data_IF_905587792669
#
_entry.id   IF_905587792669
#
_cell.length_a   1.000
_cell.length_b   1.000
_cell.length_c   1.000
_cell.angle_alpha   90.00
_cell.angle_beta   90.00
_cell.angle_gamma   90.00
#
_symmetry.space_group_name_H-M   'P 1'
#
loop_
_entity.id
_entity.type
_entity.pdbx_description
1 polymer ?
#
# COMPACT_ATOMS: atom_id res chain seq x y z
N UNK A 1 2.55 -37.21 32.64
CA UNK A 1 2.36 -37.80 31.19
C UNK A 1 2.56 -36.86 29.85
N UNK A 2 4.61 -37.09 30.06
CA UNK A 2 5.62 -37.26 29.15
C UNK A 2 5.92 -38.06 28.21
N UNK A 3 5.10 -39.02 27.50
CA UNK A 3 5.71 -40.04 26.66
C UNK A 3 5.41 -39.87 25.07
N UNK A 4 4.48 -38.76 24.81
CA UNK A 4 4.18 -38.72 23.31
C UNK A 4 5.25 -37.62 22.67
N UNK A 5 6.62 -36.91 23.50
CA UNK A 5 7.23 -35.58 23.01
C UNK A 5 8.23 -36.29 22.42
N UNK A 6 8.68 -37.71 22.24
CA UNK A 6 10.16 -37.82 22.09
C UNK A 6 9.92 -39.05 21.26
N UNK A 7 9.39 -39.56 20.30
CA UNK A 7 8.96 -40.70 19.17
C UNK A 7 9.56 -39.76 17.82
N UNK A 8 10.72 -40.19 17.18
CA UNK A 8 11.80 -39.29 15.77
C UNK A 8 10.73 -39.82 14.89
N UNK A 9 9.93 -40.49 14.82
CA UNK A 9 8.87 -41.41 13.53
C UNK A 9 7.99 -40.45 13.42
N UNK A 10 7.42 -39.68 14.15
CA UNK A 10 6.61 -38.62 13.57
C UNK A 10 7.01 -37.41 13.27
N UNK A 11 8.47 -36.83 13.33
CA UNK A 11 9.19 -36.09 12.82
C UNK A 11 8.77 -35.24 10.97
N UNK A 12 8.64 -36.43 10.31
CA UNK A 12 8.26 -36.42 8.53
C UNK A 12 7.26 -35.45 8.59
N UNK A 13 5.45 -36.60 9.52
CA UNK A 13 4.51 -36.34 9.44
C UNK A 13 4.29 -34.95 9.98
N UNK A 14 4.60 -34.51 11.04
CA UNK A 14 4.79 -33.36 11.58
C UNK A 14 5.27 -32.37 10.92
N UNK A 15 6.24 -32.44 9.77
CA UNK A 15 6.99 -31.33 9.43
C UNK A 15 6.04 -31.51 7.82
N UNK A 16 5.71 -32.30 7.02
CA UNK A 16 4.39 -32.24 6.06
C UNK A 16 3.67 -31.74 6.99
N UNK A 17 3.01 -32.10 7.75
CA UNK A 17 1.75 -31.32 8.17
C UNK A 17 2.05 -29.47 8.93
N UNK A 18 2.82 -29.38 8.99
CA UNK A 18 3.59 -27.98 8.91
C UNK A 18 3.64 -27.64 8.26
N UNK A 19 4.28 -27.66 6.76
CA UNK A 19 4.47 -27.25 4.89
C UNK A 19 3.34 -27.63 4.48
N UNK A 20 2.10 -28.07 5.27
CA UNK A 20 0.81 -27.93 4.17
C UNK A 20 -0.06 -26.83 5.30
N UNK A 21 0.83 -26.71 6.09
CA UNK A 21 -0.27 -25.81 7.31
C UNK A 21 0.15 -24.42 7.22
N UNK A 22 1.44 -24.18 6.71
CA UNK A 22 2.36 -23.20 6.86
C UNK A 22 2.65 -22.64 5.32
N UNK A 23 2.14 -23.23 4.69
CA UNK A 23 2.71 -22.82 2.64
C UNK A 23 0.94 -22.13 2.48
N UNK A 24 1.26 -20.87 2.70
CA UNK A 24 0.12 -19.79 1.50
C UNK A 24 0.89 -20.30 0.74
N UNK A 25 0.54 -20.20 -0.68
CA UNK A 25 1.05 -20.51 -2.20
C UNK A 25 2.20 -19.24 -2.28
N UNK A 26 1.92 -18.12 -1.30
CA UNK A 26 2.67 -16.48 -1.33
C UNK A 26 3.54 -16.78 -0.16
N UNK A 27 4.59 -16.81 -0.35
CA UNK A 27 6.04 -16.50 0.23
C UNK A 27 6.27 -14.68 0.43
N UNK A 28 5.76 -13.70 1.25
CA UNK A 28 6.05 -12.59 1.81
C UNK A 28 8.21 -12.75 1.05
N UNK A 29 9.12 -11.91 0.45
CA UNK A 29 10.14 -12.59 0.28
C UNK A 29 10.91 -12.15 2.12
N UNK A 30 11.96 -13.06 1.54
CA UNK A 30 12.29 -13.38 3.23
C UNK A 30 12.91 -11.83 3.84
N UNK A 31 13.19 -11.19 3.30
CA UNK A 31 13.60 -9.19 3.51
C UNK A 31 12.24 -8.77 4.75
N UNK A 32 11.27 -9.15 3.98
CA UNK A 32 10.28 -8.46 4.69
C UNK A 32 9.84 -9.21 6.31
N UNK A 33 9.66 -10.78 5.97
CA UNK A 33 9.63 -11.67 7.15
C UNK A 33 10.98 -11.68 7.94
N UNK A 34 12.38 -11.20 7.66
CA UNK A 34 13.57 -11.33 8.33
C UNK A 34 13.96 -9.48 8.89
N UNK A 35 12.82 -8.87 8.98
CA UNK A 35 12.43 -7.91 10.25
C UNK A 35 12.41 -8.37 11.59
N UNK A 36 13.48 -7.92 12.27
CA UNK A 36 13.17 -8.50 13.78
C UNK A 36 11.68 -7.35 13.96
N UNK A 37 10.80 -8.14 15.07
CA UNK A 37 10.19 -7.07 15.48
C UNK A 37 10.18 -5.42 15.98
N UNK A 38 11.79 -5.05 15.92
CA UNK A 38 12.02 -3.86 15.68
C UNK A 38 11.64 -2.84 14.79
N UNK A 39 10.53 -3.42 13.45
CA UNK A 39 10.35 -2.42 12.65
C UNK A 39 8.63 -2.24 12.13
N UNK A 40 7.81 -2.80 13.07
CA UNK A 40 6.57 -2.05 12.83
C UNK A 40 5.79 -1.36 12.10
N UNK A 41 6.64 -0.09 12.34
CA UNK A 41 6.32 0.78 11.14
C UNK A 41 6.47 0.64 9.79
N UNK A 42 7.21 0.16 9.23
CA UNK A 42 7.83 -0.93 8.22
C UNK A 42 6.49 -1.75 7.51
N UNK A 43 6.81 -2.81 8.77
CA UNK A 43 5.23 -4.22 8.06
C UNK A 43 4.27 -3.28 8.51
N UNK A 44 3.88 -2.24 9.23
CA UNK A 44 2.58 -1.64 8.96
C UNK A 44 2.05 -0.92 7.57
N UNK A 45 3.44 -0.30 7.03
CA UNK A 45 3.34 0.21 5.80
C UNK A 45 3.69 -0.91 4.29
N UNK A 46 4.31 -1.97 4.29
CA UNK A 46 3.71 -2.43 3.56
C UNK A 46 2.58 -3.48 3.78
N UNK A 47 1.78 -4.15 5.14
CA UNK A 47 0.80 -4.37 4.92
C UNK A 47 -0.37 -3.22 4.17
N UNK A 48 -0.17 -2.22 4.78
CA UNK A 48 -0.90 -1.17 4.17
C UNK A 48 -0.93 -1.26 2.64
N UNK A 49 0.06 -1.45 1.83
CA UNK A 49 0.46 -1.07 0.18
C UNK A 49 -0.38 -2.17 -0.36
N UNK A 50 -0.33 -3.86 0.72
CA UNK A 50 -0.75 -4.72 0.41
C UNK A 50 -2.83 -4.68 0.32
N UNK A 51 -2.89 -4.04 1.51
CA UNK A 51 -4.49 -4.02 2.03
C UNK A 51 -5.27 -2.59 0.89
N UNK A 52 -4.55 -1.88 0.64
CA UNK A 52 -4.71 -0.96 -1.09
C UNK A 52 -4.73 -1.48 -2.14
N UNK A 53 -3.78 -2.74 -2.34
CA UNK A 53 -4.12 -3.30 -3.79
C UNK A 53 -4.99 -4.64 -3.77
N UNK A 54 -5.24 -4.53 -2.54
CA UNK A 54 -6.27 -5.79 -2.60
C UNK A 54 -7.70 -5.34 -2.72
N UNK A 55 -7.86 -4.30 -2.13
CA UNK A 55 -9.37 -3.85 -1.81
C UNK A 55 -9.63 -2.93 -3.21
N UNK A 56 -8.46 -3.01 -4.15
CA UNK A 56 -8.53 -2.33 -5.45
C UNK A 56 -9.29 -3.02 -6.34
N UNK A 57 -8.24 -4.16 -5.70
CA UNK A 57 -9.09 -5.74 -6.61
C UNK A 57 -10.44 -6.06 -6.78
N UNK A 58 -11.12 -6.00 -5.51
CA UNK A 58 -12.20 -6.16 -5.25
C UNK A 58 -13.51 -5.04 -5.61
N UNK A 59 -12.90 -3.86 -6.27
CA UNK A 59 -13.76 -3.00 -6.85
C UNK A 59 -14.32 -3.59 -8.26
N UNK A 60 -13.47 -4.94 -8.48
CA UNK A 60 -14.36 -5.19 -10.12
C UNK A 60 -13.49 -4.90 -11.40
N UNK A 61 -12.23 -3.91 -10.83
CA UNK A 61 -11.66 -3.43 -12.42
C UNK A 61 -10.73 -4.62 -13.00
N UNK A 62 -10.60 -4.25 -14.18
CA UNK A 62 -10.05 -5.31 -14.65
C UNK A 62 -8.16 -4.79 -14.96
N UNK A 63 -7.58 -5.89 -14.17
CA UNK A 63 -5.89 -6.04 -14.11
C UNK A 63 -5.20 -6.00 -15.58
N UNK A 64 -4.40 -5.12 -15.80
CA UNK A 64 -4.15 -4.90 -16.85
C UNK A 64 -2.68 -5.44 -17.06
N UNK A 65 -1.67 -4.90 -15.47
CA UNK A 65 -0.31 -5.45 -15.55
C UNK A 65 -0.26 -5.34 -13.96
N UNK A 66 1.02 -6.13 -13.65
CA UNK A 66 0.93 -6.28 -12.53
C UNK A 66 2.54 -6.92 -11.65
N UNK A 67 2.87 -5.91 -11.01
CA UNK A 67 4.34 -6.25 -10.75
C UNK A 67 4.50 -6.87 -8.94
N UNK A 68 3.40 -7.12 -8.52
CA UNK A 68 3.07 -7.26 -7.09
C UNK A 68 3.62 -8.99 -6.64
N UNK A 69 3.21 -9.91 -7.78
CA UNK A 69 3.00 -11.61 -7.63
C UNK A 69 4.54 -11.59 -8.45
N UNK A 70 5.66 -12.38 -8.05
CA UNK A 70 6.32 -12.69 -8.95
C UNK A 70 6.65 -14.29 -8.41
N UNK A 71 7.16 -15.07 -9.53
CA UNK A 71 7.20 -16.48 -9.42
C UNK A 71 8.74 -16.48 -9.25
N UNK A 72 9.02 -17.42 -7.92
CA UNK A 72 10.20 -17.87 -7.46
C UNK A 72 10.27 -19.48 -8.03
N UNK A 73 10.40 -19.73 -9.32
CA UNK A 73 10.46 -20.69 -10.50
C UNK A 73 11.27 -21.80 -9.49
N UNK A 74 12.76 -21.38 -8.88
CA UNK A 74 13.33 -22.33 -7.65
C UNK A 74 13.00 -22.67 -6.78
N UNK A 75 11.95 -22.43 -6.16
CA UNK A 75 11.06 -22.64 -5.10
C UNK A 75 9.37 -22.60 -5.35
N UNK A 76 9.28 -22.71 -6.64
CA UNK A 76 7.95 -23.76 -7.25
C UNK A 76 6.65 -22.57 -6.32
N UNK A 77 7.14 -21.08 -5.94
CA UNK A 77 5.94 -20.72 -5.36
C UNK A 77 6.01 -18.90 -5.85
N UNK A 78 4.90 -18.58 -5.34
CA UNK A 78 4.87 -17.26 -5.40
C UNK A 78 5.13 -16.02 -4.41
N UNK A 79 6.07 -15.00 -4.83
CA UNK A 79 6.76 -13.78 -3.55
C UNK A 79 5.69 -12.85 -3.88
N UNK A 80 5.57 -12.21 -2.82
CA UNK A 80 5.11 -10.79 -2.91
C UNK A 80 6.39 -9.73 -2.73
N UNK A 81 6.14 -9.09 -4.12
CA UNK A 81 7.49 -7.63 -3.91
C UNK A 81 6.75 -6.72 -4.09
N UNK A 82 7.14 -5.61 -3.51
CA UNK A 82 7.17 -3.93 -3.38
C UNK A 82 7.67 -3.30 -4.34
N UNK A 83 7.70 -3.44 -5.20
CA UNK A 83 8.94 -2.69 -6.18
C UNK A 83 8.16 -1.01 -5.93
N UNK A 84 9.40 -0.46 -6.24
CA UNK A 84 9.55 1.07 -6.18
C UNK A 84 9.54 1.42 -7.78
N UNK A 85 10.59 0.44 -8.07
CA UNK A 85 10.52 1.18 -9.95
C UNK A 85 9.33 0.97 -11.06
N UNK A 86 8.65 0.31 -10.88
CA UNK A 86 7.38 -0.35 -11.35
C UNK A 86 6.27 0.21 -10.20
N UNK A 87 4.67 0.46 -10.99
CA UNK A 87 3.61 0.27 -10.25
C UNK A 87 2.98 -1.48 -10.12
N UNK A 88 2.95 -1.56 -8.61
CA UNK A 88 2.64 -2.39 -8.32
C UNK A 88 1.33 -3.38 -8.62
N UNK A 89 0.01 -2.25 -8.90
CA UNK A 89 -0.79 -2.73 -9.66
C UNK A 89 -1.14 -1.67 -11.13
N UNK A 90 -1.96 -2.14 -12.90
CA UNK A 90 -2.41 -1.31 -13.59
C UNK A 90 -3.82 -1.68 -14.06
N UNK A 91 -4.64 -1.11 -13.30
CA UNK A 91 -5.77 -1.08 -13.54
C UNK A 91 -7.20 -0.28 -14.61
N UNK A 92 -8.27 -1.36 -15.30
CA UNK A 92 -8.71 -0.41 -16.37
C UNK A 92 -9.97 -0.09 -15.40
N UNK A 93 -10.40 1.24 -15.22
CA UNK A 93 -11.85 1.26 -14.67
C UNK A 93 -12.37 2.60 -15.46
N UNK A 94 -13.66 2.44 -15.99
CA UNK A 94 -14.66 3.73 -16.43
C UNK A 94 -13.66 4.54 -17.88
N UNK A 95 -13.06 3.90 -18.36
CA UNK A 95 -11.85 4.20 -19.84
C UNK A 95 -10.88 4.94 -19.24
N UNK A 96 -10.23 4.75 -18.09
CA UNK A 96 -9.36 5.09 -17.36
C UNK A 96 -8.00 4.26 -17.03
N UNK A 97 -6.94 4.46 -17.31
CA UNK A 97 -6.14 3.50 -16.17
C UNK A 97 -6.20 4.36 -14.60
N UNK A 98 -5.69 3.06 -13.82
CA UNK A 98 -5.69 3.53 -12.56
C UNK A 98 -4.15 2.83 -12.15
N UNK A 99 -2.87 3.31 -11.89
CA UNK A 99 -1.83 3.13 -11.31
C UNK A 99 -1.35 3.02 -9.80
N UNK A 100 -1.28 1.82 -9.35
CA UNK A 100 -1.05 2.05 -7.52
C UNK A 100 0.74 2.34 -7.92
N UNK A 101 1.18 2.57 -7.30
CA UNK A 101 2.87 2.67 -6.87
C UNK A 101 3.08 2.91 -5.70
N UNK A 102 4.38 2.25 -4.92
CA UNK A 102 5.19 1.97 -3.93
C UNK A 102 6.17 2.96 -3.90
N UNK A 103 5.92 3.95 -2.57
CA UNK A 103 7.15 4.76 -2.63
C UNK A 103 8.02 5.63 -4.02
N UNK A 104 6.80 5.85 -4.71
CA UNK A 104 7.05 7.12 -6.17
C UNK A 104 7.75 8.00 -5.57
N UNK A 105 9.19 8.41 -6.04
CA UNK A 105 10.12 9.65 -5.81
C UNK A 105 9.45 10.81 -7.15
N UNK A 106 9.23 12.13 -6.54
CA UNK A 106 8.79 13.18 -7.22
C UNK A 106 10.02 13.95 -6.77
N UNK A 107 10.67 14.71 -7.88
CA UNK A 107 11.98 15.78 -7.66
C UNK A 107 11.15 17.16 -8.91
N UNK A 108 12.50 17.96 -8.51
CA UNK A 108 11.79 18.70 -9.34
C UNK A 108 12.26 18.31 -11.02
N UNK A 109 12.35 17.52 -11.21
CA UNK A 109 12.83 16.89 -12.77
C UNK A 109 11.36 16.00 -12.72
N UNK A 110 10.62 16.51 -14.18
CA UNK A 110 9.34 15.83 -14.49
C UNK A 110 9.46 14.48 -15.19
N UNK A 111 8.84 13.90 -14.17
CA UNK A 111 8.31 11.87 -14.74
C UNK A 111 7.93 11.53 -16.14
N UNK A 112 7.80 10.40 -15.74
CA UNK A 112 6.93 10.20 -17.33
C UNK A 112 5.57 10.93 -17.34
N UNK A 113 4.96 11.33 -16.43
CA UNK A 113 3.91 11.62 -16.76
C UNK A 113 3.67 13.24 -16.35
N UNK A 114 5.17 13.85 -16.39
CA UNK A 114 5.65 15.27 -16.23
C UNK A 114 5.18 15.72 -15.08
N UNK A 115 4.97 14.69 -13.57
CA UNK A 115 4.83 14.97 -12.25
C UNK A 115 6.16 15.61 -11.77
N UNK A 116 6.32 16.30 -10.95
CA UNK A 116 7.54 16.61 -10.12
C UNK A 116 7.20 17.61 -9.04
N UNK A 117 7.84 17.59 -8.11
CA UNK A 117 7.82 18.08 -6.42
C UNK A 117 8.16 19.75 -6.92
N UNK A 118 7.08 20.51 -6.68
CA UNK A 118 6.45 22.04 -6.70
C UNK A 118 7.44 22.69 -5.56
N UNK A 119 7.92 21.95 -4.91
CA UNK A 119 9.05 22.62 -3.63
C UNK A 119 10.35 22.22 -4.27
N UNK A 120 11.09 22.92 -3.35
CA UNK A 120 12.61 21.92 -3.25
C UNK A 120 13.07 20.93 -2.80
N UNK A 121 11.89 20.11 -2.51
CA UNK A 121 12.47 18.94 -1.63
C UNK A 121 11.81 17.57 -2.47
N UNK A 122 12.52 16.31 -2.48
CA UNK A 122 12.47 15.04 -3.00
C UNK A 122 10.90 14.55 -2.06
N UNK A 123 9.45 14.50 -2.46
CA UNK A 123 8.64 13.82 -1.77
C UNK A 123 8.28 12.62 -2.54
N UNK A 124 8.65 11.94 -1.32
CA UNK A 124 7.76 10.36 -1.57
C UNK A 124 7.38 9.77 -0.95
N UNK A 125 5.75 9.90 -1.16
CA UNK A 125 4.59 9.46 -0.03
C UNK A 125 4.90 7.38 -0.54
N UNK A 126 4.37 6.82 0.67
CA UNK A 126 4.11 5.53 0.96
C UNK A 126 3.40 5.05 -0.29
N UNK A 127 2.18 5.50 -1.06
CA UNK A 127 1.52 5.01 -2.01
C UNK A 127 0.98 6.33 -2.68
N UNK A 128 1.07 5.80 -4.11
CA UNK A 128 -0.15 7.30 -4.69
C UNK A 128 -1.05 5.79 -5.78
N UNK A 129 -1.67 6.52 -5.66
CA UNK A 129 -2.66 5.61 -7.07
C UNK A 129 -3.12 7.06 -8.11
N UNK A 130 -1.98 6.88 -8.53
CA UNK A 130 -2.21 8.07 -10.36
C UNK A 130 -3.47 7.39 -11.07
N UNK A 131 -4.34 8.25 -11.68
CA UNK A 131 -5.26 8.23 -12.88
C UNK A 131 -4.96 9.31 -13.76
N UNK A 132 -5.28 7.94 -14.85
CA UNK A 132 -4.62 8.77 -16.24
C UNK A 132 -5.78 8.57 -17.03
N UNK A 133 -5.93 9.09 -17.84
CA UNK A 133 -6.94 9.73 -18.98
C UNK A 133 -6.30 10.08 -20.31
N UNK A 134 -6.29 9.78 -21.68
CA UNK A 134 -5.84 10.13 -22.82
C UNK A 134 -5.98 11.89 -22.46
N UNK A 135 -7.27 12.49 -22.29
CA UNK A 135 -7.20 13.87 -22.72
C UNK A 135 -7.15 14.70 -21.31
N UNK A 136 -7.27 14.10 -20.30
CA UNK A 136 -6.73 14.93 -18.95
C UNK A 136 -5.50 14.98 -18.61
N UNK A 137 -5.19 16.08 -17.54
CA UNK A 137 -4.15 16.09 -16.64
C UNK A 137 -3.81 14.80 -15.43
N UNK A 138 -2.49 13.77 -15.69
CA UNK A 138 -3.30 13.17 -14.48
C UNK A 138 -3.35 13.57 -13.23
N UNK A 139 -3.79 12.76 -12.06
CA UNK A 139 -4.58 13.38 -10.93
C UNK A 139 -4.26 12.36 -10.18
N UNK A 140 -3.56 12.95 -8.85
CA UNK A 140 -2.82 11.45 -7.79
C UNK A 140 -4.19 11.73 -6.27
N UNK A 141 -3.56 10.24 -6.08
CA UNK A 141 -4.28 9.95 -4.23
C UNK A 141 -3.31 9.41 -3.30
N UNK A 142 -2.80 10.25 -2.76
CA UNK A 142 -1.87 10.19 -2.38
C UNK A 142 -2.25 9.42 -0.50
N UNK A 143 -1.77 7.98 -0.33
CA UNK A 143 -1.46 7.65 0.99
C UNK A 143 -0.35 7.30 1.97
N UNK A 144 -0.53 8.10 2.46
CA UNK A 144 0.87 7.49 3.88
C UNK A 144 0.23 6.73 5.40
N UNK A 145 1.17 5.93 5.77
CA UNK A 145 1.23 4.81 6.53
C UNK A 145 1.85 5.20 7.61
N UNK A 146 1.03 5.60 9.10
CA UNK A 146 1.67 5.65 10.51
C UNK A 146 1.18 5.00 10.85
N UNK A 147 2.10 4.25 12.02
CA UNK A 147 1.92 3.01 12.97
C UNK A 147 1.71 3.81 14.04
N UNK A 148 1.44 4.34 14.56
CA UNK A 148 1.05 5.28 15.57
C UNK A 148 -0.25 6.18 16.02
N UNK A 149 -0.65 6.77 17.23
CA UNK A 149 -1.66 7.43 17.39
C UNK A 149 -1.11 8.97 18.46
N UNK A 150 -2.09 9.58 18.35
CA UNK A 150 -1.99 11.07 18.93
C UNK A 150 -2.54 10.44 20.56
N UNK A 151 -2.29 11.22 21.68
CA UNK A 151 -2.41 11.17 22.80
C UNK A 151 -3.94 10.65 23.41
N UNK A 152 -4.72 11.16 22.56
CA UNK A 152 -6.44 10.92 22.46
C UNK A 152 -6.82 9.89 21.02
N UNK A 153 -5.68 9.30 20.95
CA UNK A 153 -6.03 8.17 19.96
C UNK A 153 -6.76 8.79 18.23
N UNK A 154 -6.73 9.89 17.95
CA UNK A 154 -6.94 10.10 17.00
C UNK A 154 -5.64 10.69 16.38
N UNK A 155 -5.34 10.09 14.78
CA UNK A 155 -4.19 10.79 14.15
C UNK A 155 -3.46 11.66 14.46
N UNK A 156 -2.39 11.49 14.28
CA UNK A 156 -1.10 12.90 14.77
C UNK A 156 -0.88 13.78 13.95
N UNK A 157 -1.17 15.02 14.82
CA UNK A 157 -1.25 16.17 13.72
C UNK A 157 0.16 16.57 12.48
N UNK A 158 1.42 16.09 13.18
CA UNK A 158 2.44 15.47 12.11
C UNK A 158 2.09 15.09 10.41
N UNK A 159 1.48 13.79 11.67
CA UNK A 159 0.83 13.08 9.96
C UNK A 159 -0.28 13.99 9.14
N UNK A 160 -0.48 14.68 9.59
CA UNK A 160 -1.82 15.46 8.62
C UNK A 160 -1.11 16.33 8.50
N UNK A 161 0.06 17.36 8.70
CA UNK A 161 0.63 18.18 8.26
C UNK A 161 1.51 17.42 6.88
N UNK A 162 2.16 16.06 7.02
CA UNK A 162 2.43 15.64 6.07
C UNK A 162 1.88 15.26 4.46
N UNK A 163 0.63 14.95 5.28
CA UNK A 163 -0.93 14.91 3.77
C UNK A 163 -0.97 15.78 3.28
N UNK A 164 -1.27 17.29 3.96
CA UNK A 164 -1.47 18.53 3.04
C UNK A 164 0.15 19.15 2.57
N UNK A 165 1.17 18.73 3.07
CA UNK A 165 2.73 18.90 2.19
C UNK A 165 2.86 18.01 0.78
N UNK A 166 2.31 16.75 0.92
CA UNK A 166 2.04 16.34 -0.04
C UNK A 166 1.42 16.60 -0.89
N UNK A 167 -0.22 16.87 -0.53
CA UNK A 167 -1.27 18.07 -1.24
C UNK A 167 -0.75 19.10 -2.49
N UNK A 168 0.26 19.71 -1.36
CA UNK A 168 0.55 21.20 -1.76
C UNK A 168 1.77 20.66 -2.80
N UNK A 169 2.64 20.00 -2.80
CA UNK A 169 4.16 19.57 -3.51
C UNK A 169 4.23 19.24 -4.48
N UNK A 170 3.51 18.16 -4.56
CA UNK A 170 3.62 16.80 -5.56
C UNK A 170 2.24 17.44 -7.00
N UNK A 171 2.60 17.51 -8.16
CA UNK A 171 1.96 18.55 -9.42
C UNK A 171 2.40 18.11 -11.07
N UNK A 172 2.35 18.65 -11.04
CA UNK A 172 2.82 19.53 -12.47
C UNK A 172 2.63 21.15 -12.45
N UNK A 173 3.50 21.57 -13.37
CA UNK A 173 4.21 23.11 -13.08
C UNK A 173 3.16 23.97 -13.22
N UNK A 174 1.67 23.40 -13.84
CA UNK A 174 0.73 24.24 -13.10
C UNK A 174 -0.20 24.23 -12.37
N UNK A 175 0.40 23.54 -11.22
CA UNK A 175 -0.42 23.06 -10.07
C UNK A 175 -0.27 21.80 -9.46
N UNK A 176 -0.64 21.25 -7.94
CA UNK A 176 -0.83 20.14 -7.62
C UNK A 176 -1.96 19.27 -8.67
N UNK A 177 -0.86 18.06 -8.61
CA UNK A 177 -1.99 16.66 -9.13
C UNK A 177 -2.60 16.06 -8.42
N UNK A 178 -2.47 16.25 -6.33
CA UNK A 178 -2.91 15.74 -5.57
C UNK A 178 -4.42 16.46 -5.39
N UNK A 179 -5.50 15.07 -5.98
CA UNK A 179 -6.52 15.80 -5.53
C UNK A 179 -6.99 15.57 -4.05
N UNK A 180 -6.44 14.39 -3.42
CA UNK A 180 -6.39 13.81 -2.02
C UNK A 180 -5.44 12.73 -1.36
N UNK A 181 -4.77 13.42 0.10
CA UNK A 181 -4.38 12.33 0.90
C UNK A 181 -4.34 12.19 1.72
N UNK A 182 -4.52 10.95 2.33
CA UNK A 182 -4.78 10.03 3.53
C UNK A 182 -3.93 9.61 3.77
N UNK A 183 -4.01 9.40 5.34
CA UNK A 183 -3.34 9.03 6.61
C UNK A 183 -4.08 7.64 6.67
N UNK A 184 -3.16 6.35 6.34
CA UNK A 184 -3.61 4.93 7.09
C UNK A 184 -2.57 4.87 8.35
N UNK A 185 -3.63 4.04 9.58
CA UNK A 185 -3.36 4.91 11.05
C UNK A 185 -4.00 3.56 11.56
N UNK A 186 -3.51 3.06 12.35
CA UNK A 186 -3.80 1.52 13.52
C UNK A 186 -5.73 2.28 14.31
N UNK A 187 -6.64 2.21 13.99
CA UNK A 187 -7.18 2.39 14.50
C UNK A 187 -8.88 1.85 13.95
N UNK A 188 -9.85 1.76 15.10
CA UNK A 188 -11.20 1.83 14.75
C UNK A 188 -11.98 2.44 14.63
N UNK A 189 -13.26 2.88 13.30
CA UNK A 189 -13.77 3.83 13.79
C UNK A 189 -14.14 4.04 12.05
N UNK A 190 -15.13 5.30 11.77
CA UNK A 190 -14.74 5.42 10.13
C UNK A 190 -13.91 6.38 9.96
N UNK A 191 -14.26 6.96 8.39
CA UNK A 191 -12.57 7.80 7.94
C UNK A 191 -12.86 9.07 8.49
N UNK A 192 -12.34 10.31 8.90
CA UNK A 192 -11.77 11.37 9.27
C UNK A 192 -12.03 12.02 7.67
N UNK A 193 -12.76 13.00 6.54
CA UNK A 193 -12.82 13.67 5.88
C UNK A 193 -12.41 15.13 6.26
N UNK A 194 -11.20 15.53 5.62
CA UNK A 194 -10.96 17.30 6.01
C UNK A 194 -10.77 18.40 4.59
N UNK A 195 -11.48 17.50 3.52
CA UNK A 195 -11.69 18.06 2.26
C UNK A 195 -10.87 17.48 1.41
N UNK A 196 -9.54 18.05 1.12
CA UNK A 196 -8.35 17.88 0.59
C UNK A 196 -7.41 16.90 1.06
N UNK A 197 -8.08 16.40 2.21
CA UNK A 197 -6.65 15.49 3.38
C UNK A 197 -7.76 14.10 4.29
N UNK A 198 -7.85 13.39 4.55
CA UNK A 198 -8.53 12.72 5.14
C UNK A 198 -7.34 12.01 6.15
N UNK A 199 -7.83 10.99 7.29
CA UNK A 199 -7.14 9.66 8.08
C UNK A 199 -8.58 8.77 8.08
N UNK A 200 -8.04 7.61 7.60
CA UNK A 200 -8.41 6.32 6.93
C UNK A 200 -7.84 5.26 8.26
N UNK A 201 -8.87 4.56 8.99
CA UNK A 201 -8.72 3.54 10.35
C UNK A 201 -8.56 2.28 9.11
N UNK A 202 -7.30 1.78 9.63
CA UNK A 202 -6.75 0.55 9.10
C UNK A 202 -6.15 -0.61 9.74
N UNK A 203 -6.62 -1.61 10.17
CA UNK A 203 -6.49 -2.48 10.53
C UNK A 203 -6.45 -3.83 9.99
N UNK A 204 -5.81 -5.17 10.64
CA UNK A 204 -5.87 -6.15 9.72
C UNK A 204 -7.41 -7.02 9.79
N UNK A 205 -8.31 -7.64 9.17
CA UNK A 205 -9.29 -7.74 8.81
C UNK A 205 -10.89 -6.63 9.10
N UNK A 206 -10.40 -5.19 9.60
CA UNK A 206 -11.22 -3.72 9.10
C UNK A 206 -10.78 -2.44 8.25
N UNK A 207 -11.30 -3.44 7.12
CA UNK A 207 -10.84 -2.70 5.69
C UNK A 207 -12.16 -1.36 5.30
N UNK A 208 -13.24 -1.58 5.84
CA UNK A 208 -14.61 -1.42 5.28
C UNK A 208 -14.28 0.45 5.02
N UNK A 209 -13.07 0.82 5.78
CA UNK A 209 -13.45 2.51 5.53
C UNK A 209 -12.61 2.24 4.41
N UNK A 210 -11.49 2.13 4.03
CA UNK A 210 -10.61 1.77 2.81
C UNK A 210 -11.56 1.96 1.76
N UNK A 211 -11.86 0.49 1.42
CA UNK A 211 -12.38 -0.05 0.41
C UNK A 211 -14.11 1.04 -0.21
N UNK A 212 -14.30 1.76 1.18
CA UNK A 212 -15.18 2.92 0.70
C UNK A 212 -15.32 4.49 0.47
N UNK A 213 -13.58 4.04 0.70
CA UNK A 213 -13.17 5.51 0.34
C UNK A 213 -12.30 5.58 -1.36
N UNK A 214 -11.94 4.69 -1.30
CA UNK A 214 -11.38 3.65 -3.12
C UNK A 214 -12.26 3.69 -4.16
N UNK A 215 -13.92 3.20 -3.37
CA UNK A 215 -14.93 3.37 -4.33
C UNK A 215 -15.04 4.23 -4.36
N UNK A 216 -15.22 5.75 -3.99
CA UNK A 216 -15.33 7.05 -3.95
C UNK A 216 -14.68 7.76 -4.92
N UNK A 217 -13.35 7.31 -4.53
CA UNK A 217 -12.44 8.02 -5.79
C UNK A 217 -12.17 7.58 -7.00
N UNK A 218 -12.90 6.45 -6.68
CA UNK A 218 -12.55 5.94 -8.14
C UNK A 218 -13.96 6.06 -9.62
N UNK A 219 -14.78 6.87 -8.82
CA UNK A 219 -16.21 7.24 -9.27
C UNK A 219 -15.69 8.32 -10.05
#
# INVERSE_FOLDING_TARGET
SQRLVRDQRYRPLRRIWRELRESPLLTLEARMLALPIADLPTLYEQWCALSVAEALLDGGTAVVAQSLLAEDTARERWTVQLSTAAPLLELQSGGQTWRLRYQPRYTSRPDRLGLVALDAYTRIPDLVLEQIAPDRPPSLVVFDAKYRRAPDNRVPQDALDDAYAYRGSIGQHSGSAVRYAAILYPHHGPAEDFGSVGAVPLLPQHTTALRSLLQKLMR
#
